data_IF_574861270448
#
_entry.id   IF_574861270448
#
_cell.length_a   1.000
_cell.length_b   1.000
_cell.length_c   1.000
_cell.angle_alpha   90.00
_cell.angle_beta   90.00
_cell.angle_gamma   90.00
#
_symmetry.space_group_name_H-M   'P 1'
#
loop_
_entity.id
_entity.type
_entity.pdbx_description
1 polymer ?
#
# COMPACT_ATOMS: atom_id res chain seq x y z
N UNK A 1 17.46 -0.28 1.67
CA UNK A 1 18.31 1.32 2.45
C UNK A 1 17.46 1.92 1.93
N UNK A 2 17.04 3.32 2.64
CA UNK A 2 16.33 4.02 2.23
C UNK A 2 16.90 5.93 2.77
N UNK A 3 16.60 6.63 2.03
CA UNK A 3 17.38 7.99 2.20
C UNK A 3 16.69 8.70 3.45
N UNK A 4 15.71 8.04 3.95
CA UNK A 4 15.22 9.09 5.06
C UNK A 4 14.99 8.11 6.34
N UNK A 5 14.43 8.62 7.11
CA UNK A 5 13.75 8.23 8.58
C UNK A 5 12.82 7.50 8.11
N UNK A 6 12.51 6.08 8.72
CA UNK A 6 11.66 5.37 8.68
C UNK A 6 11.02 4.51 9.72
N UNK A 7 9.23 4.00 9.96
CA UNK A 7 9.47 3.37 11.04
C UNK A 7 8.56 2.12 10.44
N UNK A 8 8.43 1.17 11.12
CA UNK A 8 7.50 -0.13 11.19
C UNK A 8 6.67 -0.04 11.61
N UNK A 9 5.45 0.33 10.47
CA UNK A 9 3.86 0.02 11.16
C UNK A 9 3.25 -1.10 11.67
N UNK A 10 4.34 -2.49 11.35
CA UNK A 10 4.20 -3.96 11.93
C UNK A 10 4.24 -3.72 13.43
N UNK A 11 5.79 -3.26 13.91
CA UNK A 11 6.26 -3.32 15.18
C UNK A 11 5.61 -2.21 15.99
N UNK A 12 5.07 -1.08 15.45
CA UNK A 12 4.94 -0.15 16.27
C UNK A 12 2.67 -0.94 16.80
N UNK A 13 2.31 -0.26 17.84
CA UNK A 13 1.32 -0.21 18.84
C UNK A 13 0.56 0.88 19.10
N UNK A 14 1.14 2.05 18.62
CA UNK A 14 0.45 3.02 18.49
C UNK A 14 -0.54 3.83 17.23
N UNK A 15 -0.13 4.87 16.57
CA UNK A 15 -1.20 5.86 15.93
C UNK A 15 -0.79 4.96 14.40
N UNK A 16 0.34 5.05 14.33
CA UNK A 16 1.06 4.09 13.29
C UNK A 16 0.29 3.03 12.54
N UNK A 17 0.11 2.01 13.59
CA UNK A 17 -0.87 0.65 13.46
C UNK A 17 -1.54 0.74 13.32
N UNK A 18 -2.57 1.97 14.15
CA UNK A 18 -3.93 2.22 13.90
C UNK A 18 -4.36 2.74 12.40
N UNK A 19 -3.66 3.49 12.05
CA UNK A 19 -3.16 4.04 10.49
C UNK A 19 -3.60 3.18 9.63
N UNK A 20 -2.13 2.18 9.29
CA UNK A 20 -2.05 1.03 8.73
C UNK A 20 -3.34 0.22 8.65
N UNK A 21 -3.98 -0.65 9.85
CA UNK A 21 -4.99 -1.07 9.74
C UNK A 21 -6.37 -0.29 9.28
N UNK A 22 -6.46 0.95 9.53
CA UNK A 22 -7.76 1.61 9.37
C UNK A 22 -7.63 1.76 7.61
N UNK A 23 -6.57 1.93 6.48
CA UNK A 23 -6.22 1.90 5.55
C UNK A 23 -6.81 0.97 4.78
N UNK A 24 -6.16 -0.30 5.82
CA UNK A 24 -6.21 -1.58 4.96
C UNK A 24 -7.71 -2.61 4.53
N UNK A 25 -8.62 -2.19 5.52
CA UNK A 25 -10.06 -1.95 5.90
C UNK A 25 -10.65 -2.08 4.45
N UNK A 26 -9.78 -1.02 3.64
CA UNK A 26 -10.57 -0.88 2.39
C UNK A 26 -10.04 -1.96 1.44
N UNK A 27 -9.30 -2.33 1.60
CA UNK A 27 -8.74 -3.47 0.48
C UNK A 27 -9.58 -4.55 0.32
N UNK A 28 -10.19 -4.58 -1.27
CA UNK A 28 -10.66 -6.11 -1.35
C UNK A 28 -10.02 -7.27 -0.88
N UNK A 29 -10.51 -8.26 -0.30
CA UNK A 29 -10.50 -9.41 0.54
C UNK A 29 -9.13 -10.51 -0.33
N UNK A 30 -9.21 -9.78 -2.06
CA UNK A 30 -8.68 -10.89 -3.13
C UNK A 30 -7.10 -9.82 -3.10
N UNK A 31 -7.02 -8.72 -2.85
CA UNK A 31 -5.65 -8.33 -2.30
C UNK A 31 -4.73 -8.61 -1.19
N UNK A 32 -5.32 -9.28 -0.33
CA UNK A 32 -4.91 -9.81 1.29
C UNK A 32 -4.15 -10.87 0.83
N UNK A 33 -3.76 -11.75 -0.42
CA UNK A 33 -2.97 -12.38 -0.84
C UNK A 33 -1.80 -11.98 -1.03
N UNK A 34 -1.04 -11.95 -0.74
CA UNK A 34 0.73 -11.40 -1.07
C UNK A 34 1.07 -11.85 -2.55
N UNK A 35 1.32 -11.33 -3.57
CA UNK A 35 2.11 -11.58 -4.66
C UNK A 35 3.36 -11.90 -4.79
N UNK A 36 3.98 -11.71 -3.33
CA UNK A 36 5.61 -12.20 -3.31
C UNK A 36 5.66 -12.34 -1.75
N UNK A 37 5.28 -13.63 -1.20
CA UNK A 37 5.62 -14.00 0.15
C UNK A 37 6.74 -13.71 0.97
N UNK A 38 7.74 -13.79 -0.16
CA UNK A 38 9.07 -13.58 0.69
C UNK A 38 9.52 -11.98 1.33
N UNK A 39 8.68 -11.03 0.71
CA UNK A 39 8.89 -9.68 0.85
C UNK A 39 8.93 -9.41 2.52
N UNK A 40 9.94 -9.31 3.71
CA UNK A 40 9.88 -9.02 4.81
C UNK A 40 9.33 -7.62 5.42
N UNK A 41 8.72 -7.14 5.94
CA UNK A 41 8.53 -5.98 6.46
C UNK A 41 7.84 -5.14 5.19
N UNK A 42 7.29 -3.64 5.92
CA UNK A 42 6.67 -2.49 5.06
C UNK A 42 7.06 -2.33 3.52
N UNK A 43 6.22 -2.64 2.69
CA UNK A 43 6.75 -1.85 1.14
C UNK A 43 7.31 -0.80 1.26
N UNK A 44 8.34 -0.46 0.74
CA UNK A 44 8.88 1.10 0.72
C UNK A 44 8.15 2.14 0.75
N UNK A 45 6.60 2.16 -0.50
CA UNK A 45 6.05 3.50 -0.60
C UNK A 45 5.29 3.33 0.99
N UNK A 46 4.72 2.56 1.33
CA UNK A 46 4.19 2.63 3.08
C UNK A 46 5.22 3.02 3.82
N UNK A 47 6.29 2.35 3.74
CA UNK A 47 7.32 3.06 5.11
C UNK A 47 7.96 4.05 5.17
N UNK A 48 8.01 4.90 4.11
CA UNK A 48 7.97 6.49 3.23
C UNK A 48 6.73 7.16 3.94
N UNK A 49 5.54 6.76 3.91
CA UNK A 49 4.88 7.54 4.73
C UNK A 49 4.40 7.46 6.52
N UNK A 50 5.76 7.03 7.20
CA UNK A 50 5.32 6.21 8.54
C UNK A 50 5.76 7.25 9.27
N UNK A 51 6.52 8.33 8.85
CA UNK A 51 6.40 9.53 10.19
C UNK A 51 5.38 10.33 10.55
N UNK A 52 4.57 9.99 9.26
CA UNK A 52 2.95 10.89 10.19
C UNK A 52 1.67 10.07 9.59
N UNK A 53 1.78 8.98 10.42
CA UNK A 53 0.44 8.20 10.89
C UNK A 53 -0.34 8.47 9.62
N UNK A 54 -0.96 9.96 10.08
CA UNK A 54 -2.05 10.19 8.97
C UNK A 54 -2.44 10.71 7.83
N UNK A 55 -0.56 10.82 7.00
CA UNK A 55 -1.04 10.87 5.75
C UNK A 55 -0.87 9.47 5.64
N UNK A 56 -0.10 8.98 5.58
CA UNK A 56 -0.34 7.36 6.13
C UNK A 56 -1.53 6.69 5.40
N UNK A 57 -2.80 6.87 6.25
CA UNK A 57 -4.08 6.39 6.27
C UNK A 57 -4.22 7.34 5.15
N UNK A 58 -4.93 8.58 5.11
CA UNK A 58 -5.56 9.21 3.88
C UNK A 58 -4.93 8.78 2.75
N UNK A 59 -3.58 8.52 2.13
CA UNK A 59 -3.12 8.47 1.03
C UNK A 59 -3.59 7.48 0.97
N UNK A 60 -3.19 6.15 1.25
CA UNK A 60 -3.56 4.87 0.70
C UNK A 60 -4.95 4.21 0.97
N UNK A 61 -6.17 4.98 2.30
CA UNK A 61 -7.31 4.76 1.85
C UNK A 61 -7.80 5.78 0.63
N UNK A 62 -7.31 6.65 -0.04
CA UNK A 62 -7.69 6.54 -1.07
C UNK A 62 -7.38 5.83 -2.67
N UNK A 63 -6.15 4.93 -2.28
CA UNK A 63 -6.07 3.90 -2.78
C UNK A 63 -6.72 2.88 -3.02
N UNK A 64 -7.42 2.38 -1.74
CA UNK A 64 -8.37 1.68 -1.20
C UNK A 64 -9.58 1.58 -1.87
N UNK A 65 -9.44 3.23 -1.95
CA UNK A 65 -11.11 3.54 -2.54
C UNK A 65 -11.22 3.00 -4.16
N UNK A 66 -9.55 3.21 -4.86
CA UNK A 66 -9.99 3.37 -6.22
C UNK A 66 -10.06 2.05 -6.62
N UNK A 67 -9.63 0.63 -5.61
CA UNK A 67 -10.27 -0.93 -5.84
C UNK A 67 -11.33 -1.20 -5.29
N UNK A 68 -12.12 -0.28 -5.34
CA UNK A 68 -13.69 -0.50 -4.49
C UNK A 68 -14.14 -1.51 -6.09
N UNK A 69 -14.72 -2.89 -5.45
CA UNK A 69 -15.24 -3.53 -6.38
C UNK A 69 -16.48 -3.01 -6.95
N UNK A 70 -17.52 -2.84 -6.36
CA UNK A 70 -18.66 -1.46 -7.19
C UNK A 70 -18.20 -0.69 -8.37
N UNK A 71 -16.55 -0.21 -8.30
CA UNK A 71 -16.55 0.86 -9.70
C UNK A 71 -16.52 -0.02 -11.27
N UNK A 72 -16.20 0.30 -12.24
CA UNK A 72 -15.95 -0.46 -13.26
C UNK A 72 -15.08 -1.10 -13.85
N UNK A 73 -13.54 -0.92 -13.06
CA UNK A 73 -12.64 -1.57 -13.31
C UNK A 73 -12.86 -2.97 -12.31
N UNK A 74 -12.46 -3.71 -12.80
CA UNK A 74 -11.78 -5.26 -12.29
C UNK A 74 -10.25 -5.38 -12.17
N UNK A 75 -10.04 -6.29 -11.24
CA UNK A 75 -8.65 -6.45 -10.23
C UNK A 75 -7.80 -6.68 -11.58
N UNK A 76 -7.87 -6.96 -13.36
CA UNK A 76 -7.05 -7.37 -13.76
C UNK A 76 -6.90 -6.03 -14.57
N UNK A 77 -7.38 -5.18 -14.68
CA UNK A 77 -7.31 -3.62 -15.25
C UNK A 77 -6.40 -2.83 -14.19
N UNK A 78 -6.91 -3.20 -13.22
CA UNK A 78 -5.71 -2.56 -12.19
C UNK A 78 -4.73 -2.92 -11.97
N UNK A 79 -4.17 -4.14 -12.08
CA UNK A 79 -3.14 -5.50 -12.70
C UNK A 79 -2.33 -4.35 -13.87
N UNK A 80 -2.91 -4.50 -14.82
CA UNK A 80 -2.78 -4.00 -16.35
C UNK A 80 -2.23 -2.47 -16.03
N UNK A 81 -2.77 -1.32 -15.37
CA UNK A 81 -2.00 -0.04 -15.30
C UNK A 81 -1.31 0.35 -14.39
N UNK A 82 -1.66 -1.02 -13.12
CA UNK A 82 -0.02 -0.90 -12.22
C UNK A 82 1.36 -1.17 -13.03
N UNK A 83 1.03 -2.36 -13.92
CA UNK A 83 2.41 -2.99 -14.90
C UNK A 83 2.86 -1.69 -16.06
N UNK A 84 1.97 -1.31 -16.37
CA UNK A 84 2.29 -0.21 -17.59
C UNK A 84 2.95 1.13 -16.52
N UNK A 85 2.74 1.38 -15.57
CA UNK A 85 2.99 2.67 -15.08
C UNK A 85 4.79 2.12 -14.88
N UNK A 86 4.67 1.15 -13.72
CA UNK A 86 6.01 0.61 -13.36
C UNK A 86 7.11 0.16 -14.50
N UNK A 87 6.37 -0.04 -15.66
CA UNK A 87 7.44 -0.06 -16.93
C UNK A 87 7.95 1.10 -17.41
N UNK A 88 6.75 2.31 -17.08
CA UNK A 88 7.21 3.75 -18.11
C UNK A 88 8.43 3.87 -16.83
N UNK A 89 8.11 3.88 -15.44
CA UNK A 89 8.73 4.92 -14.58
C UNK A 89 10.24 3.62 -14.44
N UNK A 90 10.35 2.38 -14.82
CA UNK A 90 11.41 1.56 -14.82
C UNK A 90 11.73 0.72 -13.75
N UNK A 91 10.39 0.89 -12.72
CA UNK A 91 10.54 0.72 -11.59
C UNK A 91 10.66 -1.06 -11.05
N UNK A 92 11.85 -1.45 -10.74
CA UNK A 92 12.17 -2.99 -10.31
C UNK A 92 11.22 -3.86 -9.34
N UNK A 93 10.23 -3.23 -9.34
CA UNK A 93 9.30 -3.68 -7.71
C UNK A 93 8.57 -5.07 -7.99
#
# INVERSE_FOLDING_TARGET
MTWIETRNPFEDTGLLRAALDAQRALYPAEYAVPANPSAPGAAGIVASHSLIPQALQYAFAAYGALLDPALPLERRHHEMIATVVSVTNRCRY
#
